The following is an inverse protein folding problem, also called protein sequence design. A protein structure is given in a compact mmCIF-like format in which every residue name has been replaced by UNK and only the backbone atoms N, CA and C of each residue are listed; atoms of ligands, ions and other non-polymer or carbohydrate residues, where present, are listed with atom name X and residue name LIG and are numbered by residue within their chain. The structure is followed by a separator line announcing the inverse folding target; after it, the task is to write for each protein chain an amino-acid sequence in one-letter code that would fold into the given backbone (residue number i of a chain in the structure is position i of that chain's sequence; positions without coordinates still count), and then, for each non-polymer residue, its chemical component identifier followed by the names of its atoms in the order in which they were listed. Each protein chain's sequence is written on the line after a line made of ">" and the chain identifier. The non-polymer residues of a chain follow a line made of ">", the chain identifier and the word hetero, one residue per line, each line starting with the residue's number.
data_IF_388038513924
#
_entry.id   IF_388038513924
#
_cell.length_a   1.000
_cell.length_b   1.000
_cell.length_c   1.000
_cell.angle_alpha   90.00
_cell.angle_beta   90.00
_cell.angle_gamma   90.00
#
_symmetry.space_group_name_H-M   'P 1'
#
loop_
_entity.id
_entity.type
_entity.pdbx_description
1 polymer ?
#
# COMPACT_ATOMS: atom_id res chain seq x y z
N UNK A 1 12.73 13.35 -10.49
CA UNK A 1 12.89 12.41 -11.09
C UNK A 1 14.51 12.62 -11.99
N UNK A 2 14.93 11.11 -12.21
CA UNK A 2 16.11 11.50 -12.56
C UNK A 2 15.82 10.66 -14.15
N UNK A 3 16.63 10.78 -14.60
CA UNK A 3 16.49 9.88 -16.07
C UNK A 3 17.68 8.71 -16.17
N UNK A 4 16.80 7.40 -16.48
CA UNK A 4 17.67 6.57 -16.64
C UNK A 4 18.43 6.35 -17.91
N UNK A 5 18.17 6.90 -18.83
CA UNK A 5 19.01 6.87 -20.04
C UNK A 5 18.62 5.31 -21.14
N UNK A 6 17.29 4.73 -20.16
CA UNK A 6 17.06 3.34 -20.81
C UNK A 6 15.43 4.08 -21.39
N UNK A 7 15.17 3.35 -22.90
CA UNK A 7 14.31 3.63 -23.83
C UNK A 7 13.98 2.25 -24.22
N UNK A 8 12.45 2.55 -24.02
CA UNK A 8 11.49 0.94 -25.00
C UNK A 8 10.48 1.45 -25.72
N UNK A 9 10.06 0.75 -26.43
CA UNK A 9 8.61 1.14 -27.15
C UNK A 9 7.51 0.21 -26.93
N UNK A 10 6.55 1.00 -26.58
CA UNK A 10 5.23 0.66 -26.54
C UNK A 10 4.56 -0.38 -27.54
N UNK A 11 4.20 -1.94 -27.17
CA UNK A 11 4.17 -2.89 -28.48
C UNK A 11 2.52 -2.32 -28.77
N UNK A 12 1.81 -2.87 -29.54
CA UNK A 12 0.48 -3.11 -30.01
C UNK A 12 -0.33 -3.68 -29.53
N UNK A 13 -0.34 -4.00 -28.24
CA UNK A 13 -0.89 -4.11 -27.07
C UNK A 13 -0.88 -3.02 -25.87
N UNK A 14 -0.27 -1.91 -26.41
CA UNK A 14 -0.04 -1.29 -25.19
C UNK A 14 0.87 -1.64 -24.22
N UNK A 15 2.08 -2.43 -24.31
CA UNK A 15 2.89 -2.94 -23.53
C UNK A 15 4.15 -2.53 -23.05
N UNK A 16 4.93 -1.97 -22.13
CA UNK A 16 6.15 -2.46 -22.31
C UNK A 16 6.96 -2.59 -21.30
N UNK A 17 7.74 -3.12 -21.40
CA UNK A 17 8.67 -3.78 -20.48
C UNK A 17 9.87 -3.33 -19.78
N UNK A 18 9.76 -3.21 -18.54
CA UNK A 18 10.35 -2.98 -17.53
C UNK A 18 11.47 -3.52 -17.75
N UNK A 19 13.25 -2.66 -17.54
CA UNK A 19 14.13 -3.49 -18.03
C UNK A 19 14.49 -4.26 -17.06
N UNK A 20 15.74 -5.24 -17.15
CA UNK A 20 15.97 -6.17 -16.38
C UNK A 20 16.85 -5.38 -14.74
N UNK A 21 17.64 -4.01 -15.05
CA UNK A 21 18.16 -3.59 -14.16
C UNK A 21 17.47 -2.80 -13.00
N UNK A 22 16.46 -2.22 -13.65
CA UNK A 22 15.35 -1.62 -12.90
C UNK A 22 14.88 -2.28 -12.20
N UNK A 23 14.70 -3.59 -12.66
CA UNK A 23 13.99 -4.50 -11.88
C UNK A 23 14.55 -4.84 -10.52
N UNK A 24 15.87 -4.90 -10.66
CA UNK A 24 16.68 -5.49 -9.98
C UNK A 24 16.75 -4.30 -8.74
N UNK A 25 16.98 -3.06 -9.06
CA UNK A 25 17.03 -1.54 -8.84
C UNK A 25 16.16 -1.65 -7.27
N UNK A 26 15.06 -1.96 -8.37
CA UNK A 26 13.37 -1.77 -7.10
C UNK A 26 13.34 -2.98 -7.14
N UNK A 27 13.79 -3.97 -6.39
CA UNK A 27 13.59 -5.80 -5.91
C UNK A 27 12.87 -6.04 -6.80
N UNK A 28 11.82 -5.64 -8.02
CA UNK A 28 10.78 -5.94 -8.58
C UNK A 28 10.42 -7.93 -9.47
N UNK A 29 10.18 -8.26 -8.55
CA UNK A 29 9.55 -9.67 -9.09
C UNK A 29 8.34 -10.05 -10.00
N UNK A 30 8.32 -11.44 -11.16
CA UNK A 30 7.05 -11.84 -11.46
C UNK A 30 6.03 -11.43 -10.32
N UNK A 31 4.91 -11.26 -10.92
CA UNK A 31 3.79 -11.00 -10.20
C UNK A 31 3.40 -9.94 -8.97
N UNK A 32 4.56 -8.79 -9.03
CA UNK A 32 4.33 -7.74 -7.96
C UNK A 32 3.26 -6.81 -8.96
N UNK A 33 2.54 -6.69 -7.84
CA UNK A 33 1.13 -5.43 -8.23
C UNK A 33 1.75 -4.54 -7.82
N UNK A 34 1.66 -3.83 -9.29
CA UNK A 34 2.20 -2.49 -9.56
C UNK A 34 1.06 -1.00 -10.01
N UNK A 35 1.26 -0.14 -9.24
CA UNK A 35 0.36 0.93 -9.03
C UNK A 35 0.58 1.80 -10.52
N UNK A 36 -0.14 2.56 -11.04
CA UNK A 36 -0.02 3.67 -11.87
C UNK A 36 -0.58 4.97 -11.79
N UNK A 37 0.55 5.39 -11.73
CA UNK A 37 0.55 7.59 -11.34
C UNK A 37 0.35 8.28 -12.53
N UNK A 38 -0.61 9.00 -12.50
CA UNK A 38 -0.27 10.00 -13.98
C UNK A 38 0.26 11.01 -13.05
N UNK A 39 1.10 11.78 -14.03
CA UNK A 39 1.51 12.89 -13.93
C UNK A 39 0.91 13.76 -15.18
N UNK A 40 1.74 15.13 -15.45
CA UNK A 40 1.16 15.71 -16.48
C UNK A 40 1.56 15.39 -17.48
N UNK A 41 3.11 14.84 -17.56
CA UNK A 41 3.55 14.40 -18.91
C UNK A 41 4.15 13.19 -18.99
N UNK A 42 3.73 11.95 -17.94
CA UNK A 42 4.11 10.72 -17.94
C UNK A 42 3.31 9.80 -16.62
N UNK A 43 4.15 8.99 -16.33
CA UNK A 43 3.84 7.41 -15.89
C UNK A 43 4.73 7.36 -14.92
N UNK A 44 4.07 7.09 -13.27
CA UNK A 44 5.04 6.60 -12.52
C UNK A 44 4.38 5.11 -11.80
N UNK A 45 5.06 4.40 -11.95
CA UNK A 45 5.21 3.27 -11.15
C UNK A 45 5.69 3.09 -9.90
N UNK A 46 4.97 2.37 -9.37
CA UNK A 46 5.01 2.07 -7.71
C UNK A 46 4.78 0.68 -7.58
N UNK A 47 5.55 -0.16 -6.65
CA UNK A 47 5.01 -1.40 -6.08
C UNK A 47 3.68 -1.21 -5.31
N UNK A 48 2.62 -1.74 -5.61
CA UNK A 48 1.14 -1.36 -4.71
C UNK A 48 1.46 -1.67 -3.57
N UNK A 49 1.06 -0.83 -2.52
CA UNK A 49 1.36 -1.43 -1.21
C UNK A 49 0.08 -1.06 -0.43
N UNK A 50 -0.34 -2.65 -0.65
CA UNK A 50 -1.86 -2.98 -0.03
C UNK A 50 -1.61 -3.33 1.53
N UNK A 51 -0.53 -3.51 2.25
CA UNK A 51 -0.85 -3.52 3.32
C UNK A 51 -0.62 -2.39 4.04
N UNK A 52 0.00 -1.15 3.46
CA UNK A 52 -0.32 0.03 3.38
C UNK A 52 -1.46 0.52 3.80
N UNK A 53 -2.13 0.29 2.76
CA UNK A 53 -3.40 0.90 2.53
C UNK A 53 -4.45 -0.24 3.41
N UNK A 54 -4.63 -1.24 4.28
CA UNK A 54 -5.04 -2.16 4.85
C UNK A 54 -4.94 -0.98 6.47
N UNK A 55 -3.58 -0.93 6.58
CA UNK A 55 -3.27 -0.11 8.04
C UNK A 55 -3.42 1.18 8.33
N UNK A 56 -3.85 1.90 7.35
CA UNK A 56 -4.57 2.92 6.97
C UNK A 56 -6.09 3.09 7.05
N UNK A 57 -6.69 2.05 6.44
CA UNK A 57 -8.17 1.52 6.93
C UNK A 57 -8.56 1.24 8.49
N UNK A 58 -7.58 0.33 8.76
CA UNK A 58 -7.83 -0.04 10.27
C UNK A 58 -7.66 1.16 10.92
N UNK A 59 -6.76 2.17 10.54
CA UNK A 59 -6.11 3.36 11.64
C UNK A 59 -7.49 4.32 11.79
N UNK A 60 -8.02 4.57 10.60
CA UNK A 60 -9.04 5.36 10.48
C UNK A 60 -10.66 4.20 11.24
N UNK A 61 -10.85 3.04 11.14
CA UNK A 61 -11.54 2.74 11.54
C UNK A 61 -11.11 2.88 13.38
N UNK A 62 -9.98 2.36 13.63
CA UNK A 62 -9.69 3.06 15.44
C UNK A 62 -10.26 4.42 15.85
N UNK A 63 -9.99 5.00 15.00
CA UNK A 63 -10.56 6.53 15.16
C UNK A 63 -12.10 6.86 14.91
N UNK A 64 -13.09 5.78 14.35
CA UNK A 64 -13.82 5.85 13.67
C UNK A 64 -15.13 5.25 15.30
N UNK A 65 -14.41 4.46 15.58
CA UNK A 65 -14.74 3.87 16.83
C UNK A 65 -14.70 4.62 18.11
N UNK A 66 -13.40 5.18 18.46
CA UNK A 66 -13.22 6.59 19.21
C UNK A 66 -14.05 6.96 19.88
N UNK A 67 -14.39 7.55 18.29
CA UNK A 67 -15.44 8.92 18.34
C UNK A 67 -16.60 8.79 18.41
N UNK A 68 -17.04 7.61 18.21
CA UNK A 68 -18.55 6.58 18.52
C UNK A 68 -18.47 6.34 19.78
N UNK A 69 -17.77 5.49 20.15
CA UNK A 69 -17.70 5.31 21.59
C UNK A 69 -17.72 6.67 22.88
N UNK A 70 -17.59 8.01 22.32
CA UNK A 70 -17.22 9.37 23.36
C UNK A 70 -18.70 9.69 22.83
N UNK A 71 -19.36 9.82 21.76
CA UNK A 71 -20.49 10.07 21.55
C UNK A 71 -22.00 9.35 21.32
N UNK A 72 -21.68 7.89 21.58
CA UNK A 72 -22.41 7.25 21.61
C UNK A 72 -22.99 6.35 22.73
N UNK A 73 -23.80 5.33 23.21
CA UNK A 73 -24.30 4.47 24.04
C UNK A 73 -23.47 3.59 23.79
N UNK A 74 -22.39 3.19 22.97
CA UNK A 74 -21.41 2.06 23.38
C UNK A 74 -20.81 1.95 24.52
N UNK A 75 -20.70 0.95 25.26
CA UNK A 75 -19.72 0.65 26.43
C UNK A 75 -18.23 0.77 26.19
N UNK A 76 -17.73 1.48 27.05
CA UNK A 76 -16.28 1.96 27.01
C UNK A 76 -15.47 0.55 26.83
N UNK A 77 -15.50 -0.57 27.78
CA UNK A 77 -15.06 -1.97 27.68
C UNK A 77 -15.31 -2.87 25.88
N UNK A 78 -16.42 -2.42 25.12
CA UNK A 78 -16.82 -2.88 24.10
C UNK A 78 -15.72 -2.27 23.36
N UNK A 79 -15.64 -1.16 23.37
CA UNK A 79 -14.83 -0.29 22.39
C UNK A 79 -13.77 -0.34 22.34
N UNK A 80 -13.14 -0.59 23.69
CA UNK A 80 -11.79 -0.66 24.20
C UNK A 80 -11.34 -2.52 23.77
N UNK A 81 -11.98 -3.27 23.47
CA UNK A 81 -11.94 -4.47 23.01
C UNK A 81 -11.68 -4.49 21.06
N UNK A 82 -12.73 -3.89 20.58
CA UNK A 82 -12.61 -3.68 19.41
C UNK A 82 -11.31 -3.21 18.80
N UNK A 83 -10.98 -1.62 19.71
CA UNK A 83 -9.68 -1.16 18.78
C UNK A 83 -8.79 -2.08 19.54
N UNK A 84 -8.55 -2.94 20.14
CA UNK A 84 -7.22 -3.56 20.42
C UNK A 84 -7.36 -4.68 19.16
N UNK A 85 -8.38 -5.60 19.05
CA UNK A 85 -8.44 -6.54 17.79
C UNK A 85 -7.66 -5.27 16.83
N UNK A 86 -8.12 -4.48 16.08
CA UNK A 86 -7.61 -3.45 15.30
C UNK A 86 -6.61 -3.34 15.10
N UNK A 87 -6.17 -2.69 16.96
CA UNK A 87 -5.02 -2.64 16.72
C UNK A 87 -3.55 -3.85 16.58
N UNK A 88 -4.13 -5.35 16.73
CA UNK A 88 -3.49 -5.90 16.58
C UNK A 88 -3.08 -6.49 15.21
N UNK A 89 -4.38 -6.02 14.18
CA UNK A 89 -4.63 -6.66 12.77
C UNK A 89 -3.63 -4.97 12.32
N UNK A 90 -3.52 -4.40 12.52
CA UNK A 90 -2.29 -2.65 12.12
C UNK A 90 -1.15 -3.54 12.19
N UNK A 91 -0.98 -4.25 13.49
CA UNK A 91 0.84 -4.60 13.37
C UNK A 91 0.90 -5.98 12.35
N UNK A 92 -0.38 -6.77 12.05
CA UNK A 92 -0.12 -8.13 11.17
C UNK A 92 0.05 -7.72 9.99
N UNK A 93 -0.67 -6.47 9.53
CA UNK A 93 -0.38 -5.90 8.10
C UNK A 93 0.89 -4.77 7.72
N UNK A 94 1.22 -4.57 8.70
CA UNK A 94 2.88 -3.82 8.94
C UNK A 94 3.66 -5.15 8.70
N UNK A 95 3.32 -6.22 9.37
CA UNK A 95 4.54 -7.36 9.65
C UNK A 95 4.50 -7.59 7.81
N UNK A 96 3.27 -7.55 6.92
CA UNK A 96 3.13 -8.00 6.04
C UNK A 96 4.50 -7.48 4.88
N UNK A 97 4.04 -6.17 5.23
CA UNK A 97 5.00 -4.75 4.08
C UNK A 97 6.34 -5.09 4.41
N UNK A 98 6.90 -5.31 5.88
CA UNK A 98 8.37 -5.73 6.34
C UNK A 98 8.63 -6.45 5.76
N UNK A 99 7.75 -7.97 5.44
CA UNK A 99 8.35 -8.80 4.78
C UNK A 99 8.85 -9.36 2.93
N UNK A 100 7.21 -7.94 2.73
CA UNK A 100 7.78 -7.88 1.29
C UNK A 100 8.80 -6.68 1.14
N UNK A 101 9.51 -6.33 1.83
CA UNK A 101 10.53 -5.33 1.66
C UNK A 101 11.32 -5.69 1.84
N UNK A 102 11.86 -6.47 2.23
CA UNK A 102 13.09 -7.03 2.93
C UNK A 102 13.93 -7.71 2.06
#
# INVERSE_FOLDING_TARGET
>A
MKATGIVRRIDEFGRIVIPKEVRRRLSLREGDPMEFYLQEDGIVLKRYDFAGEISDMLERTIQWVEDTASNCEMKRDTADKIISLLEDAVVMAESEREDRNG
#
